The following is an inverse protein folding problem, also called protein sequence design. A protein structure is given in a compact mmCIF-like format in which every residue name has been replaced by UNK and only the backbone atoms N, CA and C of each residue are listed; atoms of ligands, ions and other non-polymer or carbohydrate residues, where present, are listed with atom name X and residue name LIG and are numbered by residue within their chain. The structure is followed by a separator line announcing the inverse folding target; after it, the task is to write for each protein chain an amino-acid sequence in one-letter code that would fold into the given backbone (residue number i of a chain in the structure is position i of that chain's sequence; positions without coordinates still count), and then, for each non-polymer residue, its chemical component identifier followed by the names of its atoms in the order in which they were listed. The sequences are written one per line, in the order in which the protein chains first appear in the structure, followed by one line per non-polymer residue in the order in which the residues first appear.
data_IF_006384169865
#
_entry.id   IF_006384169865
#
_cell.length_a   1.000
_cell.length_b   1.000
_cell.length_c   1.000
_cell.angle_alpha   90.00
_cell.angle_beta   90.00
_cell.angle_gamma   90.00
#
_symmetry.space_group_name_H-M   'P 1'
#
loop_
_entity.id
_entity.type
_entity.pdbx_description
1 polymer ?
#
# COMPACT_ATOMS: atom_id res chain seq x y z
N UNK A 1 23.82 7.43 -11.49
CA UNK A 1 25.10 7.75 -11.26
C UNK A 1 24.97 7.48 -9.71
N UNK A 2 26.00 6.66 -8.97
CA UNK A 2 26.25 6.66 -7.70
C UNK A 2 27.75 7.70 -7.46
N UNK A 3 27.44 8.55 -6.40
CA UNK A 3 28.75 9.62 -6.67
C UNK A 3 29.51 9.47 -7.28
N UNK A 4 29.19 10.31 -8.12
CA UNK A 4 29.38 10.68 -9.65
C UNK A 4 29.66 9.67 -10.90
N UNK A 5 29.38 8.24 -10.77
CA UNK A 5 30.04 7.17 -11.19
C UNK A 5 28.67 6.50 -11.95
N UNK A 6 28.81 5.98 -13.03
CA UNK A 6 27.96 5.34 -13.70
C UNK A 6 28.41 3.65 -13.02
N UNK A 7 27.73 3.51 -11.96
CA UNK A 7 27.00 1.81 -11.66
C UNK A 7 26.15 0.88 -11.85
N UNK A 8 26.46 -0.48 -12.48
CA UNK A 8 25.47 -0.99 -12.59
C UNK A 8 24.86 -1.34 -11.42
N UNK A 9 23.20 -1.08 -11.40
CA UNK A 9 22.02 -0.92 -10.30
C UNK A 9 20.93 -1.40 -10.69
N UNK A 10 20.19 -2.02 -9.82
CA UNK A 10 18.48 -2.39 -9.33
C UNK A 10 17.63 -1.31 -9.34
N UNK A 11 17.00 -1.29 -10.63
CA UNK A 11 16.09 -0.36 -10.66
C UNK A 11 14.92 0.07 -9.73
N UNK A 12 14.74 0.87 -8.96
CA UNK A 12 14.26 1.01 -7.49
C UNK A 12 12.14 1.07 -8.80
N UNK A 13 11.56 -0.43 -7.92
CA UNK A 13 10.25 -0.18 -8.26
C UNK A 13 9.69 1.14 -7.55
N UNK A 14 8.80 2.24 -7.67
CA UNK A 14 8.02 2.88 -7.55
C UNK A 14 6.61 2.85 -7.36
N UNK A 15 5.89 3.27 -7.12
CA UNK A 15 4.40 3.29 -7.41
C UNK A 15 3.88 3.77 -8.57
N UNK A 16 3.27 2.65 -8.92
CA UNK A 16 2.18 2.46 -10.49
C UNK A 16 1.55 3.20 -10.22
N UNK A 17 1.20 4.35 -10.92
CA UNK A 17 -0.37 5.47 -10.36
C UNK A 17 -1.27 5.47 -11.51
N UNK A 18 -1.15 4.20 -12.64
CA UNK A 18 -2.22 3.51 -13.01
C UNK A 18 -2.36 2.41 -12.15
N UNK A 19 -1.60 1.95 -11.50
CA UNK A 19 -1.81 0.80 -10.56
C UNK A 19 -3.34 0.87 -9.64
N UNK A 20 -3.78 -0.44 -8.95
CA UNK A 20 -4.86 -0.77 -8.40
C UNK A 20 -4.62 0.27 -6.65
N UNK A 21 -3.64 -0.17 -6.23
CA UNK A 21 -3.73 0.89 -5.31
C UNK A 21 -3.64 2.47 -5.07
N UNK A 22 -3.02 2.90 -6.18
CA UNK A 22 -3.14 4.26 -6.25
C UNK A 22 -4.61 4.55 -6.77
N UNK A 23 -5.03 4.00 -8.00
CA UNK A 23 -6.46 4.15 -8.06
C UNK A 23 -7.55 4.33 -7.06
N UNK A 24 -7.22 3.41 -6.18
CA UNK A 24 -8.49 3.27 -5.25
C UNK A 24 -8.10 4.49 -4.28
N UNK A 25 -6.75 4.56 -3.72
CA UNK A 25 -6.63 5.90 -3.34
C UNK A 25 -6.96 7.42 -4.21
N UNK A 26 -7.03 7.62 -5.33
CA UNK A 26 -7.67 8.56 -6.20
C UNK A 26 -8.74 8.38 -6.00
N UNK A 27 -9.34 7.43 -5.80
CA UNK A 27 -10.91 7.53 -5.77
C UNK A 27 -11.39 8.00 -4.42
N UNK A 28 -10.92 7.26 -3.47
CA UNK A 28 -11.47 8.18 -2.24
C UNK A 28 -10.85 9.54 -1.37
N UNK A 29 -10.02 9.84 -2.05
CA UNK A 29 -9.19 10.65 -1.50
C UNK A 29 -9.53 12.22 -1.11
N UNK A 30 -11.13 12.33 -2.00
CA UNK A 30 -11.68 13.76 -1.98
C UNK A 30 -12.90 14.25 -0.82
N UNK A 31 -13.29 12.28 -0.13
CA UNK A 31 -14.15 12.17 0.51
C UNK A 31 -13.61 12.26 1.77
N UNK A 32 -12.20 11.53 2.12
CA UNK A 32 -11.12 11.41 2.83
C UNK A 32 -10.64 12.72 3.49
N UNK A 33 -10.60 13.66 2.59
CA UNK A 33 -9.97 15.02 2.49
C UNK A 33 -11.30 15.76 3.56
N UNK A 34 -12.74 15.97 3.12
CA UNK A 34 -13.61 16.34 4.23
C UNK A 34 -14.66 15.90 5.37
N UNK A 35 -14.45 14.61 5.10
CA UNK A 35 -15.91 13.81 6.11
C UNK A 35 -13.98 13.23 6.98
N UNK A 36 -15.34 12.48 8.21
CA UNK A 36 -14.40 11.67 9.44
C UNK A 36 -14.28 10.21 8.89
N UNK A 37 -13.68 10.31 8.22
CA UNK A 37 -13.32 8.84 7.19
C UNK A 37 -12.24 7.73 8.01
N UNK A 38 -11.87 8.11 9.32
CA UNK A 38 -10.32 7.49 9.80
C UNK A 38 -10.30 5.98 10.06
N UNK A 39 -9.71 5.34 10.21
CA UNK A 39 -9.56 4.09 10.41
C UNK A 39 -8.57 3.83 11.42
N UNK A 40 -8.89 3.00 12.51
CA UNK A 40 -7.79 2.78 13.94
C UNK A 40 -7.52 1.25 13.75
N UNK A 41 -6.73 0.69 13.18
CA UNK A 41 -6.33 -0.64 12.82
C UNK A 41 -5.46 -1.05 14.43
N UNK A 42 -6.19 -2.20 14.78
CA UNK A 42 -5.58 -2.59 16.03
C UNK A 42 -4.08 -2.69 16.03
N UNK A 43 -3.17 -3.54 16.99
CA UNK A 43 -2.17 -3.71 17.23
C UNK A 43 -2.23 -4.96 16.23
N UNK A 44 -0.78 -5.49 15.53
CA UNK A 44 -0.52 -6.65 15.54
C UNK A 44 -0.62 -8.25 15.90
N UNK A 45 -1.29 -8.88 15.67
CA UNK A 45 -2.00 -10.25 16.32
C UNK A 45 -1.19 -11.23 15.65
N UNK A 46 -0.51 -12.05 16.97
CA UNK A 46 0.16 -13.09 16.70
C UNK A 46 -0.77 -14.65 16.89
N UNK A 47 -1.59 -14.26 17.88
CA UNK A 47 -2.58 -15.45 17.90
C UNK A 47 -4.11 -15.22 17.61
N UNK A 48 -5.16 -15.83 17.64
CA UNK A 48 -6.40 -16.19 17.33
C UNK A 48 -6.43 -16.17 15.92
N UNK A 49 -7.73 -15.82 15.12
CA UNK A 49 -8.66 -16.31 14.14
C UNK A 49 -7.68 -15.69 13.14
N UNK A 50 -7.29 -16.73 12.00
CA UNK A 50 -6.45 -16.27 10.59
C UNK A 50 -6.93 -14.80 9.78
N UNK A 51 -8.33 -14.77 9.84
CA UNK A 51 -9.03 -13.94 9.48
C UNK A 51 -8.60 -12.04 10.28
N UNK A 52 -7.45 -12.41 11.06
CA UNK A 52 -7.00 -11.37 12.13
C UNK A 52 -5.78 -11.40 12.00
N UNK A 53 -4.94 -12.70 12.27
CA UNK A 53 -3.70 -12.56 12.35
C UNK A 53 -2.66 -12.70 10.77
N UNK A 54 -3.42 -13.16 10.11
CA UNK A 54 -3.22 -13.49 8.44
C UNK A 54 -3.33 -12.72 7.42
N UNK A 55 -4.08 -11.70 7.73
CA UNK A 55 -4.18 -10.39 7.00
C UNK A 55 -2.85 -9.59 6.26
N UNK A 56 -3.20 -9.70 5.58
CA UNK A 56 -2.02 -9.16 3.95
C UNK A 56 -2.08 -6.89 3.94
N UNK A 57 -0.95 -6.50 3.57
CA UNK A 57 -1.17 -5.06 3.28
C UNK A 57 -2.18 -5.09 1.94
N UNK A 58 -3.04 -3.80 2.39
CA UNK A 58 -3.84 -3.46 1.25
C UNK A 58 -3.43 -2.91 -0.09
N UNK A 59 -1.75 -3.13 -0.57
CA UNK A 59 -1.53 -2.85 -1.79
C UNK A 59 -1.28 -4.38 -2.56
N UNK A 60 -0.90 -5.43 -1.26
CA UNK A 60 -0.87 -6.75 -1.82
C UNK A 60 -1.91 -7.05 -2.32
N UNK A 61 -3.01 -7.11 -1.29
CA UNK A 61 -4.56 -7.07 -1.95
C UNK A 61 -5.16 -6.58 -3.16
N UNK A 62 -5.15 -5.29 -3.39
CA UNK A 62 -5.33 -4.70 -4.49
C UNK A 62 -4.98 -5.52 -5.94
N UNK A 63 -3.39 -5.60 -5.44
CA UNK A 63 -2.50 -5.91 -6.87
C UNK A 63 -2.89 -7.34 -6.84
N UNK A 64 -3.15 -8.43 -6.30
CA UNK A 64 -3.46 -9.48 -6.40
C UNK A 64 -4.96 -9.65 -7.31
N UNK A 65 -6.09 -8.26 -6.83
CA UNK A 65 -7.40 -8.37 -7.53
C UNK A 65 -8.46 -8.94 -6.11
N UNK A 66 -8.29 -8.59 -5.33
CA UNK A 66 -9.33 -8.21 -3.81
C UNK A 66 -10.03 -7.11 -4.44
#
# INVERSE_FOLDING_TARGET
RRHGEDKPVIRKALVELEGKPFKYFEAHREEWAVETCYLYPGAIQYYGPDSVCDITTRTLALEKGE
#
